data_IF_397866845463
#
_entry.id   IF_397866845463
#
_cell.length_a   1.000
_cell.length_b   1.000
_cell.length_c   1.000
_cell.angle_alpha   90.00
_cell.angle_beta   90.00
_cell.angle_gamma   90.00
#
_symmetry.space_group_name_H-M   'P 1'
#
loop_
_entity.id
_entity.type
_entity.pdbx_description
1 polymer ?
#
# COMPACT_ATOMS: atom_id res chain seq x y z
N UNK A 1 -6.27 -8.84 10.62
CA UNK A 1 -6.58 -7.46 11.43
C UNK A 1 -8.08 -7.10 12.20
N UNK A 2 -8.12 -6.51 13.10
CA UNK A 2 -9.76 -6.49 13.54
C UNK A 2 -9.70 -5.38 13.72
N UNK A 3 -11.25 -5.18 12.66
CA UNK A 3 -11.51 -3.85 12.09
C UNK A 3 -12.20 -2.87 13.33
N UNK A 4 -12.67 -3.46 14.40
CA UNK A 4 -13.22 -2.68 15.54
C UNK A 4 -11.98 -1.40 16.05
N UNK A 5 -10.61 -1.88 15.99
CA UNK A 5 -9.40 -0.92 15.88
C UNK A 5 -10.02 0.49 15.23
N UNK A 6 -10.53 0.53 14.41
CA UNK A 6 -11.27 1.87 13.81
C UNK A 6 -12.38 2.28 14.37
N UNK A 7 -12.60 2.03 15.32
CA UNK A 7 -13.51 2.82 16.72
C UNK A 7 -12.90 3.91 16.83
N UNK A 8 -11.48 3.90 17.30
CA UNK A 8 -10.59 5.37 17.59
C UNK A 8 -10.85 6.58 16.81
N UNK A 9 -11.17 6.43 15.55
CA UNK A 9 -11.76 7.32 14.50
C UNK A 9 -13.06 7.68 15.04
N UNK A 10 -13.27 9.31 15.02
CA UNK A 10 -14.39 9.46 15.15
C UNK A 10 -15.56 9.23 13.54
N UNK A 11 -14.81 9.38 12.69
CA UNK A 11 -15.66 9.20 11.41
C UNK A 11 -14.64 8.62 10.44
N UNK A 12 -14.92 8.32 9.02
CA UNK A 12 -14.24 7.81 8.15
C UNK A 12 -13.05 9.26 7.10
N UNK A 13 -13.43 10.29 7.54
CA UNK A 13 -12.32 11.51 7.18
C UNK A 13 -11.14 11.63 7.47
N UNK A 14 -11.52 11.40 9.60
CA UNK A 14 -10.20 11.79 10.51
C UNK A 14 -9.42 10.50 10.15
N UNK A 15 -10.08 8.95 9.86
CA UNK A 15 -9.42 8.04 10.04
C UNK A 15 -8.26 8.28 7.91
N UNK A 16 -8.86 8.91 7.14
CA UNK A 16 -7.98 8.99 6.14
C UNK A 16 -6.98 9.63 6.42
N UNK A 17 -7.44 10.67 6.57
CA UNK A 17 -6.54 12.10 6.90
C UNK A 17 -5.38 11.02 7.57
N UNK A 18 -5.64 10.51 8.91
CA UNK A 18 -4.24 9.80 9.56
C UNK A 18 -3.48 8.38 8.71
N UNK A 19 -4.30 8.05 7.84
CA UNK A 19 -3.56 6.96 6.81
C UNK A 19 -3.14 7.71 6.07
N UNK A 20 -3.47 9.42 5.28
CA UNK A 20 -2.53 9.62 4.02
C UNK A 20 -1.65 10.25 5.05
N UNK A 21 -1.52 11.31 6.41
CA UNK A 21 -0.72 11.26 6.96
C UNK A 21 0.89 10.79 7.23
N UNK A 22 0.05 9.76 8.12
CA UNK A 22 1.37 8.66 8.70
C UNK A 22 2.15 8.11 7.22
N UNK A 23 1.50 8.07 6.29
CA UNK A 23 2.23 7.21 4.77
C UNK A 23 2.86 7.96 4.75
N UNK A 24 2.80 9.22 4.33
CA UNK A 24 3.89 10.32 3.91
C UNK A 24 4.66 10.77 4.42
N UNK A 25 4.62 10.72 5.88
CA UNK A 25 5.43 11.32 6.43
C UNK A 25 6.74 10.22 6.60
N UNK A 26 6.15 8.86 6.90
CA UNK A 26 7.06 8.01 7.29
C UNK A 26 7.77 7.29 6.03
N UNK A 27 7.42 7.99 4.80
CA UNK A 27 7.76 7.26 3.48
C UNK A 27 9.10 9.25 3.00
N UNK A 28 8.92 9.56 3.67
CA UNK A 28 9.72 11.18 3.50
C UNK A 28 10.89 10.74 4.47
N UNK A 29 10.46 9.92 5.52
CA UNK A 29 11.35 9.83 6.90
C UNK A 29 12.25 8.40 6.84
N UNK A 30 11.58 7.13 6.19
CA UNK A 30 12.43 6.14 6.05
C UNK A 30 12.32 5.27 4.80
N UNK A 31 11.71 5.86 3.87
CA UNK A 31 11.32 5.44 2.20
C UNK A 31 11.28 3.88 2.56
N UNK A 32 10.59 3.40 1.81
CA UNK A 32 10.60 1.79 1.33
C UNK A 32 9.20 1.47 1.42
N UNK A 33 8.39 1.99 -0.47
CA UNK A 33 7.04 2.48 -0.82
C UNK A 33 6.02 1.12 -0.09
N UNK A 34 6.55 -0.24 -0.03
CA UNK A 34 5.67 -1.23 -0.16
C UNK A 34 5.78 -1.34 1.74
N UNK A 35 6.86 -1.44 2.40
CA UNK A 35 6.70 -1.40 3.37
C UNK A 35 6.17 -0.45 4.21
N UNK A 36 6.32 0.80 3.98
CA UNK A 36 5.63 1.88 4.37
C UNK A 36 4.41 1.82 4.38
N UNK A 37 3.94 1.08 3.33
CA UNK A 37 2.19 1.26 3.41
C UNK A 37 1.58 -0.24 4.20
N UNK A 38 2.42 -1.24 4.15
CA UNK A 38 2.33 -2.03 5.04
C UNK A 38 2.45 -1.57 6.80
N UNK A 39 3.37 -1.18 6.94
CA UNK A 39 3.86 -0.84 8.42
C UNK A 39 2.89 0.54 8.90
N UNK A 40 2.21 1.38 8.31
CA UNK A 40 1.33 2.31 8.29
C UNK A 40 0.12 1.22 9.05
N UNK A 41 -0.35 0.51 7.81
CA UNK A 41 -1.86 -0.27 8.89
C UNK A 41 -1.33 -1.30 9.76
N UNK A 42 -0.24 -2.09 9.99
CA UNK A 42 0.06 -2.63 11.41
C UNK A 42 -0.17 -1.75 12.50
N UNK A 43 0.58 -0.71 12.50
CA UNK A 43 0.34 0.46 13.67
C UNK A 43 -0.65 0.73 13.86
N UNK A 44 -1.65 1.00 12.63
CA UNK A 44 -3.39 1.23 12.98
C UNK A 44 -4.09 0.53 13.37
N UNK A 45 -3.55 -1.01 12.89
CA UNK A 45 -4.79 -1.85 13.43
C UNK A 45 -3.67 -2.64 14.85
N UNK A 46 -2.68 -1.95 15.52
CA UNK A 46 -2.33 -2.43 16.30
C UNK A 46 -1.59 -3.45 16.47
N UNK A 47 -1.26 -4.37 15.39
CA UNK A 47 -0.60 -5.46 15.19
C UNK A 47 1.11 -5.89 15.13
N UNK A 48 1.43 -6.42 15.84
CA UNK A 48 2.93 -6.32 16.40
C UNK A 48 3.33 -7.84 15.30
N UNK A 49 3.83 -7.38 13.57
CA UNK A 49 3.74 -8.32 12.78
C UNK A 49 4.94 -8.26 12.10
N UNK A 50 5.91 -7.90 12.85
CA UNK A 50 7.67 -7.68 12.09
C UNK A 50 7.98 -8.68 10.66
N UNK A 51 6.68 -9.69 10.47
CA UNK A 51 7.75 -10.97 9.48
C UNK A 51 6.99 -10.80 8.08
N UNK A 52 5.58 -9.91 8.64
CA UNK A 52 4.93 -9.58 7.34
C UNK A 52 5.55 -8.05 6.43
N UNK A 53 5.84 -6.77 7.45
CA UNK A 53 6.46 -5.94 7.39
C UNK A 53 8.02 -6.34 6.78
N UNK A 54 8.77 -7.25 7.38
CA UNK A 54 10.44 -7.57 6.35
C UNK A 54 9.65 -7.81 5.43
N UNK A 55 8.92 -8.99 4.99
CA UNK A 55 9.00 -9.50 3.63
C UNK A 55 7.95 -8.24 2.59
N UNK A 56 7.73 -7.36 3.05
CA UNK A 56 7.36 -6.56 2.00
C UNK A 56 8.56 -5.18 1.77
N UNK A 57 9.37 -5.47 2.07
CA UNK A 57 10.37 -4.15 2.03
C UNK A 57 10.94 -4.64 0.30
N UNK A 58 11.37 -5.92 0.00
CA UNK A 58 11.99 -6.51 -1.85
C UNK A 58 11.30 -5.65 -2.47
N UNK A 59 9.86 -5.19 -2.23
CA UNK A 59 9.24 -4.64 -3.32
C UNK A 59 9.63 -3.30 -3.72
N UNK A 60 10.67 -2.41 -3.14
CA UNK A 60 11.19 -1.42 -3.18
C UNK A 60 11.66 -0.66 -4.94
N UNK A 61 11.51 0.11 -5.01
CA UNK A 61 11.28 0.19 -6.59
C UNK A 61 10.49 -0.39 -8.00
N UNK A 62 10.10 -0.97 -7.22
CA UNK A 62 8.82 -2.28 -8.17
C UNK A 62 9.66 -3.47 -8.07
N UNK A 63 10.39 -3.99 -7.05
CA UNK A 63 10.63 -5.72 -6.94
C UNK A 63 11.98 -6.02 -6.87
N UNK A 64 12.28 -5.34 -6.28
CA UNK A 64 14.00 -5.09 -5.80
C UNK A 64 14.97 -4.51 -6.75
N UNK A 65 14.35 -3.27 -7.20
CA UNK A 65 14.96 -2.03 -7.88
C UNK A 65 15.29 -2.51 -9.57
N UNK A 66 14.10 -3.75 -10.18
CA UNK A 66 13.93 -3.65 -11.01
C UNK A 66 13.24 -3.51 -12.06
N UNK A 67 12.51 -2.02 -11.62
CA UNK A 67 11.26 -1.28 -11.94
C UNK A 67 10.35 -1.58 -12.25
N UNK A 68 9.66 -3.09 -12.17
CA UNK A 68 8.67 -3.71 -12.14
C UNK A 68 7.36 -3.01 -11.48
N UNK A 69 6.35 -3.87 -10.77
CA UNK A 69 4.94 -3.38 -10.49
C UNK A 69 5.51 -2.48 -8.89
N UNK A 70 5.18 -1.14 -9.05
CA UNK A 70 5.19 0.05 -7.92
C UNK A 70 4.85 -0.50 -6.62
N UNK A 71 5.84 -0.50 -5.66
CA UNK A 71 5.50 -0.78 -4.44
C UNK A 71 3.80 -0.30 -3.62
N UNK A 72 4.05 0.83 -4.11
CA UNK A 72 2.61 1.14 -2.99
C UNK A 72 1.45 0.23 -3.65
N UNK A 73 1.20 0.13 -4.96
CA UNK A 73 0.61 -0.91 -5.20
C UNK A 73 0.21 -2.11 -4.13
N UNK A 74 1.56 -2.80 -4.51
CA UNK A 74 1.96 -4.44 -4.22
C UNK A 74 1.16 -4.24 -2.50
N UNK A 75 1.51 -2.75 -2.13
CA UNK A 75 1.50 -2.52 -0.15
C UNK A 75 0.39 -2.49 -0.17
N UNK A 76 -0.44 -1.65 -0.76
CA UNK A 76 -2.32 -1.86 -0.76
C UNK A 76 -2.35 -2.94 -0.97
N UNK A 77 -2.60 -3.96 -2.08
CA UNK A 77 -2.94 -5.24 -2.10
C UNK A 77 -1.97 -6.08 -1.13
N UNK A 78 -1.30 -5.98 -0.44
CA UNK A 78 -1.03 -7.27 0.64
C UNK A 78 -1.75 -6.63 1.89
N UNK A 79 -1.88 -5.31 2.06
CA UNK A 79 -3.00 -5.01 3.36
C UNK A 79 -3.81 -5.59 2.94
N UNK A 80 -5.15 -5.03 1.78
CA UNK A 80 -6.26 -5.68 1.44
C UNK A 80 -6.34 -7.45 1.26
N UNK A 81 -5.28 -8.01 1.37
CA UNK A 81 -5.05 -9.76 1.94
C UNK A 81 -5.17 -9.84 3.10
N UNK A 82 -4.26 -9.35 4.26
CA UNK A 82 -4.57 -8.98 4.94
C UNK A 82 -5.65 -8.81 6.00
N UNK A 83 -6.84 -7.97 5.33
CA UNK A 83 -8.26 -8.26 5.92
C UNK A 83 -9.67 -9.40 5.05
N UNK A 84 -9.10 -9.37 3.89
CA UNK A 84 -10.28 -10.20 3.09
C UNK A 84 -9.67 -11.14 2.38
N UNK A 85 -8.27 -11.72 2.28
CA UNK A 85 -7.79 -12.76 1.44
C UNK A 85 -7.80 -14.21 2.50
N UNK A 86 -8.04 -15.42 1.53
CA UNK A 86 -8.34 -16.02 1.80
C UNK A 86 -7.30 -17.13 3.48
N UNK A 87 -8.08 -17.57 4.35
CA UNK A 87 -6.92 -17.88 5.50
C UNK A 87 -6.47 -19.30 5.78
N UNK A 88 -7.09 -20.40 4.76
CA UNK A 88 -6.33 -21.79 4.83
C UNK A 88 -6.18 -21.76 2.79
N UNK A 89 -5.10 -22.43 2.76
CA UNK A 89 -4.77 -22.52 1.05
C UNK A 89 -5.70 -23.76 0.70
N UNK A 90 -6.46 -24.46 1.25
CA UNK A 90 -7.71 -25.35 1.59
C UNK A 90 -8.12 -24.85 0.74
N UNK A 91 -9.12 -23.80 1.16
CA UNK A 91 -9.74 -22.65 0.57
C UNK A 91 -9.89 -22.74 -1.27
N UNK A 92 -8.44 -23.29 -1.84
CA UNK A 92 -7.86 -23.01 -3.01
C UNK A 92 -8.65 -21.85 -3.63
N UNK A 93 -9.58 -22.06 -4.90
CA UNK A 93 -9.29 -21.18 -5.81
C UNK A 93 -11.08 -20.60 -5.17
N UNK A 94 -11.77 -20.66 -4.43
CA UNK A 94 -13.11 -19.94 -4.04
C UNK A 94 -12.74 -19.01 -2.72
N UNK A 95 -11.80 -20.04 -2.08
CA UNK A 95 -11.31 -18.59 -1.19
C UNK A 95 -10.73 -17.05 -1.63
N UNK A 96 -9.70 -17.54 -2.75
CA UNK A 96 -9.66 -16.73 -3.57
C UNK A 96 -10.19 -15.20 -4.00
N UNK A 97 -11.31 -16.13 -4.73
CA UNK A 97 -12.12 -15.39 -5.93
C UNK A 97 -13.78 -14.68 -4.39
N UNK A 98 -13.31 -15.04 -3.16
CA UNK A 98 -14.33 -14.47 -2.32
C UNK A 98 -13.37 -13.30 -1.90
N UNK A 99 -12.31 -13.07 -1.81
CA UNK A 99 -11.77 -11.90 -1.19
C UNK A 99 -10.96 -10.89 -2.64
N UNK A 100 -11.14 -11.31 -3.78
CA UNK A 100 -10.47 -10.79 -4.70
C UNK A 100 -10.92 -9.57 -5.26
N UNK A 101 -12.52 -8.65 -5.20
CA UNK A 101 -13.01 -8.13 -5.53
C UNK A 101 -12.54 -6.52 -5.14
N UNK A 102 -12.37 -6.70 -3.52
CA UNK A 102 -11.32 -5.37 -3.71
C UNK A 102 -10.13 -4.78 -4.24
N UNK A 103 -9.63 -6.10 -3.66
CA UNK A 103 -8.21 -6.05 -4.70
C UNK A 103 -8.23 -5.07 -6.03
N UNK A 104 -8.88 -6.17 -7.16
CA UNK A 104 -9.40 -5.55 -8.25
C UNK A 104 -9.71 -4.07 -8.28
N UNK A 105 -10.41 -3.56 -7.66
CA UNK A 105 -10.82 -2.11 -7.30
C UNK A 105 -9.36 -1.35 -7.13
N UNK A 106 -8.63 -1.62 -6.19
CA UNK A 106 -7.73 -1.07 -5.74
C UNK A 106 -6.64 -0.98 -7.67
N UNK A 107 -5.98 -2.30 -7.99
CA UNK A 107 -5.43 -1.92 -9.16
C UNK A 107 -6.12 -1.13 -10.34
N UNK A 108 -7.12 -1.07 -10.85
CA UNK A 108 -8.08 -0.39 -11.54
C UNK A 108 -7.87 0.96 -11.39
N UNK A 109 -7.78 1.14 -10.26
CA UNK A 109 -7.54 2.69 -9.23
C UNK A 109 -6.47 3.20 -9.54
N UNK A 110 -5.65 2.67 -9.25
CA UNK A 110 -4.07 2.41 -9.22
C UNK A 110 -3.54 3.16 -10.90
N UNK A 111 -3.82 2.51 -12.02
CA UNK A 111 -3.98 2.04 -13.25
C UNK A 111 -4.42 3.17 -13.84
N UNK A 112 -6.21 3.86 -13.57
CA UNK A 112 -6.57 5.07 -13.83
C UNK A 112 -6.00 6.19 -13.37
N UNK A 113 -5.36 6.51 -12.42
CA UNK A 113 -4.43 7.35 -11.75
C UNK A 113 -3.27 7.59 -12.39
N UNK A 114 -1.95 6.74 -12.08
CA UNK A 114 -0.84 6.44 -13.10
C UNK A 114 -0.72 6.08 -13.87
N UNK A 115 -1.29 5.67 -14.77
CA UNK A 115 -1.46 4.96 -16.16
C UNK A 115 -0.70 4.14 -16.38
N UNK A 116 0.36 3.98 -15.58
CA UNK A 116 1.09 2.98 -16.07
C UNK A 116 1.20 1.74 -14.50
N UNK A 117 1.51 0.32 -14.38
CA UNK A 117 1.75 -0.42 -12.99
C UNK A 117 3.24 -0.55 -12.51
N UNK A 118 4.31 0.25 -13.79
CA UNK A 118 5.30 -0.68 -13.34
C UNK A 118 6.13 0.85 -12.49
N UNK A 119 7.28 0.85 -11.46
CA UNK A 119 7.86 1.54 -10.69
C UNK A 119 8.38 2.37 -11.82
N UNK A 120 9.24 2.08 -12.74
CA UNK A 120 10.39 2.70 -13.82
C UNK A 120 9.20 3.72 -14.91
N UNK A 121 8.43 2.46 -15.40
CA UNK A 121 7.19 4.17 -16.33
C UNK A 121 6.45 5.06 -15.87
N UNK A 122 6.76 4.87 -14.12
CA UNK A 122 6.01 6.15 -13.41
C UNK A 122 7.02 7.23 -13.29
N UNK A 123 7.89 6.74 -12.70
CA UNK A 123 9.12 7.67 -12.11
C UNK A 123 10.16 7.79 -13.65
N UNK A 124 10.41 7.44 -14.57
CA UNK A 124 10.51 7.44 -15.69
C UNK A 124 12.21 7.22 -15.31
N UNK A 125 12.65 6.16 -14.53
CA UNK A 125 13.95 6.43 -13.72
C UNK A 125 14.06 4.89 -13.75
N UNK A 126 14.92 4.68 -13.76
CA UNK A 126 16.10 3.37 -13.35
C UNK A 126 16.53 3.84 -12.25
N UNK A 127 15.62 2.94 -11.18
CA UNK A 127 16.49 2.95 -10.09
C UNK A 127 18.03 2.13 -9.47
N UNK A 128 18.17 0.90 -10.29
CA UNK A 128 18.99 0.23 -10.33
C UNK A 128 20.26 1.15 -10.55
N UNK A 129 20.36 2.45 -11.43
CA UNK A 129 21.57 3.00 -11.84
C UNK A 129 21.78 4.32 -10.54
N UNK A 130 22.67 4.43 -9.61
CA UNK A 130 22.72 5.00 -8.56
C UNK A 130 22.69 6.65 -8.99
N UNK A 131 23.38 6.69 -9.87
CA UNK A 131 23.24 7.97 -10.34
C UNK A 131 22.18 8.79 -10.84
N UNK A 132 21.38 7.77 -12.20
CA UNK A 132 20.00 8.37 -12.54
C UNK A 132 19.25 8.39 -11.09
N UNK A 133 19.31 7.00 -9.77
CA UNK A 133 18.42 7.21 -8.68
C UNK A 133 18.33 8.20 -7.92
N UNK A 134 19.78 9.14 -7.56
CA UNK A 134 20.13 10.21 -6.83
C UNK A 134 19.26 11.80 -7.89
N UNK A 135 19.60 11.40 -9.28
CA UNK A 135 19.22 12.61 -9.68
C UNK A 135 17.20 12.35 -9.81
N UNK A 136 16.95 11.37 -9.47
CA UNK A 136 15.41 11.32 -9.82
C UNK A 136 15.00 11.62 -8.27
N UNK A 137 15.52 11.29 -7.28
CA UNK A 137 15.39 11.83 -5.83
C UNK A 137 15.43 13.26 -5.66
N UNK A 138 16.57 13.83 -5.64
CA UNK A 138 17.18 15.24 -5.49
C UNK A 138 16.40 16.20 -6.35
N UNK A 139 15.36 15.17 -7.46
CA UNK A 139 14.19 16.75 -8.32
C UNK A 139 12.93 16.21 -7.58
N UNK A 140 12.78 15.91 -6.22
CA UNK A 140 11.87 15.38 -5.30
C UNK A 140 11.05 14.30 -5.65
N UNK A 141 12.27 12.86 -5.93
CA UNK A 141 11.62 11.93 -6.31
C UNK A 141 10.71 11.28 -4.76
N UNK A 142 11.52 11.19 -4.23
CA UNK A 142 10.92 11.06 -2.38
C UNK A 142 9.41 11.34 -2.45
N UNK A 143 9.22 12.79 -2.49
CA UNK A 143 7.87 13.19 -1.81
C UNK A 143 6.59 13.51 -3.31
N UNK A 144 7.95 12.79 -4.56
CA UNK A 144 6.63 12.13 -5.45
C UNK A 144 5.97 10.66 -5.36
N UNK A 145 6.64 10.16 -4.55
CA UNK A 145 6.61 8.93 -4.20
C UNK A 145 5.56 8.49 -2.84
N UNK A 146 6.06 9.70 -2.03
CA UNK A 146 5.24 9.71 -0.62
C UNK A 146 3.42 10.31 -1.16
N UNK A 147 3.54 10.85 -2.40
CA UNK A 147 2.58 11.38 -2.46
C UNK A 147 1.48 10.51 -3.08
N UNK A 148 2.00 9.46 -3.67
CA UNK A 148 1.39 8.45 -5.09
C UNK A 148 0.71 6.82 -3.36
N UNK A 149 1.87 7.21 -2.70
CA UNK A 149 1.80 6.12 -1.25
C UNK A 149 0.37 7.05 -0.61
N UNK A 150 0.68 8.05 0.20
CA UNK A 150 -0.43 8.67 0.71
C UNK A 150 -2.00 8.36 -0.11
N UNK A 151 -2.08 8.37 -1.50
CA UNK A 151 -3.69 8.20 -1.97
C UNK A 151 -4.27 7.21 -2.31
N UNK A 152 -3.23 5.61 -1.96
CA UNK A 152 -3.04 4.37 -2.15
C UNK A 152 -3.62 3.70 -1.18
N UNK A 153 -3.07 4.20 -0.20
CA UNK A 153 -3.14 4.01 1.33
C UNK A 153 -4.89 4.78 2.07
N UNK A 154 -5.04 5.99 1.39
CA UNK A 154 -6.53 6.67 1.46
C UNK A 154 -7.31 5.40 0.77
N UNK A 155 -6.70 5.35 -0.39
CA UNK A 155 -8.19 4.01 -1.32
C UNK A 155 -8.40 2.94 -0.41
N UNK A 156 -7.08 2.75 -0.31
CA UNK A 156 -7.38 0.97 0.72
C UNK A 156 -7.97 1.17 2.42
N UNK A 157 -7.91 2.24 2.79
CA UNK A 157 -8.25 2.61 3.80
C UNK A 157 -9.63 2.54 3.31
N UNK A 158 -10.14 3.65 2.15
CA UNK A 158 -11.80 3.76 2.24
C UNK A 158 -12.52 2.43 2.09
N UNK A 159 -11.58 1.41 1.33
CA UNK A 159 -12.41 -0.03 1.12
C UNK A 159 -12.43 -0.70 2.28
N UNK A 160 -11.85 -0.30 3.41
CA UNK A 160 -11.96 -1.39 4.49
C UNK A 160 -12.38 -0.60 5.63
N UNK A 161 -12.81 0.41 5.16
CA UNK A 161 -13.88 1.59 6.13
C UNK A 161 -15.44 1.39 5.82
N UNK A 162 -15.39 1.00 4.49
CA UNK A 162 -16.38 0.61 3.45
C UNK A 162 -17.51 -1.01 4.22
N UNK A 163 -15.96 -1.47 4.21
CA UNK A 163 -16.59 -3.38 4.45
C UNK A 163 -16.82 -3.39 6.23
N UNK A 164 -16.09 -2.49 7.00
CA UNK A 164 -16.67 -2.45 8.43
C UNK A 164 -18.00 -2.74 8.43
N UNK A 165 -18.01 -1.78 7.85
CA UNK A 165 -20.00 -1.07 7.79
C UNK A 165 -21.10 -2.18 7.31
N UNK A 166 -20.21 -3.05 6.33
CA UNK A 166 -21.31 -4.04 5.35
C UNK A 166 -21.27 -5.36 6.69
N UNK A 167 -20.54 -5.68 7.37
CA UNK A 167 -20.15 -6.60 8.46
C UNK A 167 -20.86 -6.16 9.96
N UNK A 168 -21.26 -4.94 9.97
CA UNK A 168 -21.74 -4.65 11.65
C UNK A 168 -23.80 -4.62 11.05
#
# INVERSE_FOLDING_TARGET
>A
MNLNKLNKYKDKSEFIEDVKKRTFDTEMEYHGCCQVIVQTFLDIFEEDNVPVSMASSPFAAGLALTGNNCGALIGGLMVLGLVFGRKDIKEGMEGILAGIRPMRRLVRYFEEKQKNLNCRDITQTDMADPEKAAEYLDAGGFEKCANIMADIAAFVGDIIFEERRAGS
#
